data_IF_607377382536
#
_entry.id   IF_607377382536
#
_cell.length_a   1.000
_cell.length_b   1.000
_cell.length_c   1.000
_cell.angle_alpha   90.00
_cell.angle_beta   90.00
_cell.angle_gamma   90.00
#
_symmetry.space_group_name_H-M   'P 1'
#
loop_
_entity.id
_entity.type
_entity.pdbx_description
1 polymer ?
#
# COMPACT_ATOMS: atom_id res chain seq x y z
N UNK A 1 11.85 20.08 4.69
CA UNK A 1 10.06 19.22 4.37
C UNK A 1 9.51 20.49 4.30
N UNK A 2 8.46 20.90 4.03
CA UNK A 2 7.38 21.75 4.21
C UNK A 2 6.88 21.04 4.95
N UNK A 3 5.93 21.68 5.53
CA UNK A 3 4.90 20.87 6.65
C UNK A 3 3.89 21.09 6.17
N UNK A 4 3.68 19.57 5.61
CA UNK A 4 2.08 19.52 4.81
C UNK A 4 1.02 20.03 5.21
N UNK A 5 0.12 21.49 4.72
CA UNK A 5 -0.39 22.44 5.69
C UNK A 5 -1.90 21.51 5.49
N UNK A 6 -1.95 20.98 6.99
CA UNK A 6 -3.17 20.18 6.87
C UNK A 6 -4.27 21.55 6.23
N UNK A 7 -4.97 20.13 4.70
CA UNK A 7 -6.22 21.63 4.09
C UNK A 7 -7.85 21.10 4.62
N UNK A 8 -7.45 21.68 6.32
CA UNK A 8 -9.05 21.44 7.01
C UNK A 8 -9.73 22.43 6.75
N UNK A 9 -10.45 22.69 6.08
CA UNK A 9 -11.48 23.99 6.25
C UNK A 9 -12.26 23.71 7.35
N UNK A 10 -11.59 24.14 8.65
CA UNK A 10 -12.61 24.40 10.08
C UNK A 10 -13.88 24.77 10.01
N UNK A 11 -14.07 25.44 8.94
CA UNK A 11 -15.47 26.66 9.36
C UNK A 11 -16.83 25.08 8.21
N UNK A 12 -16.27 24.01 8.05
CA UNK A 12 -17.20 22.84 7.27
C UNK A 12 -17.21 22.02 8.41
N UNK A 13 -16.62 21.93 9.01
CA UNK A 13 -16.47 20.62 10.58
C UNK A 13 -17.93 20.99 10.90
N UNK A 14 -18.38 19.45 11.16
CA UNK A 14 -19.79 19.23 11.91
C UNK A 14 -19.00 19.07 13.54
N UNK A 15 -19.92 19.63 14.60
CA UNK A 15 -19.65 19.38 15.69
C UNK A 15 -19.25 17.89 16.49
N UNK A 16 -19.58 17.17 15.86
CA UNK A 16 -19.08 15.99 16.00
C UNK A 16 -17.44 15.67 15.83
N UNK A 17 -17.07 16.35 14.49
CA UNK A 17 -16.04 16.22 14.35
C UNK A 17 -14.87 17.06 15.02
N UNK A 18 -15.22 18.39 15.51
CA UNK A 18 -14.83 19.15 16.00
C UNK A 18 -14.58 18.50 17.76
N UNK A 19 -15.42 17.90 17.94
CA UNK A 19 -15.14 16.86 19.26
C UNK A 19 -14.63 16.17 19.32
N UNK A 20 -14.01 15.35 18.27
CA UNK A 20 -13.33 14.05 18.30
C UNK A 20 -11.78 14.48 17.98
N UNK A 21 -11.83 15.73 17.04
CA UNK A 21 -10.61 16.86 16.94
C UNK A 21 -10.03 17.13 17.75
N UNK A 22 -10.70 17.79 18.91
CA UNK A 22 -10.17 18.46 20.29
C UNK A 22 -9.42 16.97 21.31
N UNK A 23 -10.16 15.93 21.34
CA UNK A 23 -10.04 14.84 22.02
C UNK A 23 -8.50 14.14 21.61
N UNK A 24 -8.42 14.42 19.91
CA UNK A 24 -7.53 13.65 19.07
C UNK A 24 -6.15 14.98 19.91
N UNK A 25 -6.50 16.13 19.95
CA UNK A 25 -5.43 17.35 20.29
C UNK A 25 -4.79 17.96 19.06
N UNK A 26 -5.73 17.35 17.77
CA UNK A 26 -5.71 18.21 16.59
C UNK A 26 -6.29 19.33 16.93
N UNK A 27 -7.21 19.64 17.44
CA UNK A 27 -7.31 21.53 17.78
C UNK A 27 -7.68 21.98 19.28
N UNK A 28 -7.59 23.30 19.25
CA UNK A 28 -7.79 23.72 20.51
C UNK A 28 -9.39 23.74 21.19
N UNK A 29 -9.74 23.78 22.35
CA UNK A 29 -11.10 24.39 22.32
C UNK A 29 -11.47 25.56 21.91
N UNK A 30 -11.01 26.48 21.54
CA UNK A 30 -11.07 27.72 20.58
C UNK A 30 -10.96 27.31 19.13
N UNK A 31 -11.02 26.03 18.63
CA UNK A 31 -11.07 25.33 17.41
C UNK A 31 -9.83 25.89 16.26
N UNK A 32 -8.55 26.12 17.21
CA UNK A 32 -7.52 26.70 16.44
C UNK A 32 -6.85 25.04 16.29
N UNK A 33 -6.17 24.99 15.04
CA UNK A 33 -5.13 23.40 14.82
C UNK A 33 -4.00 23.79 15.64
N UNK A 34 -3.70 22.95 16.04
CA UNK A 34 -2.43 22.84 17.16
C UNK A 34 -1.59 21.92 16.14
N UNK A 35 -0.24 22.70 16.48
CA UNK A 35 0.98 21.76 16.05
C UNK A 35 1.28 20.37 17.06
N UNK A 36 1.82 19.25 15.87
CA UNK A 36 1.69 18.13 16.38
C UNK A 36 3.03 17.89 17.24
N UNK A 37 2.49 17.47 18.87
CA UNK A 37 3.70 17.72 19.41
C UNK A 37 4.67 16.41 19.76
N UNK A 38 5.60 15.65 19.33
CA UNK A 38 6.09 14.16 19.45
C UNK A 38 5.94 13.54 20.90
N UNK A 39 5.35 12.40 21.00
CA UNK A 39 5.40 12.30 22.70
C UNK A 39 6.38 12.19 22.91
N UNK A 40 6.84 12.11 23.95
CA UNK A 40 8.02 12.15 24.60
C UNK A 40 8.80 10.85 25.13
N UNK A 41 7.91 9.53 25.24
CA UNK A 41 7.99 8.54 24.68
C UNK A 41 9.41 7.84 23.46
N UNK A 42 9.25 9.18 22.39
CA UNK A 42 10.11 8.57 20.94
C UNK A 42 11.53 8.99 21.68
N UNK A 43 11.90 10.06 22.59
CA UNK A 43 13.23 10.14 23.04
C UNK A 43 13.80 8.87 23.70
N UNK A 44 13.14 7.94 24.37
CA UNK A 44 13.82 7.15 24.86
C UNK A 44 14.38 5.51 24.29
N UNK A 45 13.79 5.61 23.35
CA UNK A 45 13.62 4.37 22.01
C UNK A 45 13.50 5.22 20.95
N UNK A 46 14.79 4.36 20.40
CA UNK A 46 15.53 4.43 18.53
C UNK A 46 14.48 4.28 18.05
N UNK A 47 14.06 5.06 17.15
CA UNK A 47 12.40 4.83 15.87
C UNK A 47 13.13 3.42 14.86
N UNK A 48 12.47 2.98 15.03
CA UNK A 48 12.67 1.96 14.14
C UNK A 48 12.65 2.93 12.72
N UNK A 49 14.06 2.48 11.73
CA UNK A 49 14.07 3.16 10.71
C UNK A 49 13.42 2.58 9.17
N UNK A 50 12.48 3.65 8.97
CA UNK A 50 11.66 3.37 8.01
C UNK A 50 11.53 3.90 6.55
N UNK A 51 11.37 3.67 5.49
CA UNK A 51 11.54 4.35 4.40
C UNK A 51 10.88 4.28 3.28
N UNK A 52 10.06 5.34 2.60
CA UNK A 52 8.86 5.16 1.95
C UNK A 52 9.93 4.70 0.74
N UNK A 53 9.40 3.70 -0.16
CA UNK A 53 9.76 2.88 -1.78
C UNK A 53 9.78 4.06 -2.38
N UNK A 54 10.74 4.59 -3.15
CA UNK A 54 10.72 5.41 -4.25
C UNK A 54 10.98 4.97 -5.64
N UNK A 55 9.82 4.77 -6.57
CA UNK A 55 9.59 3.91 -7.68
C UNK A 55 8.90 4.49 -9.09
N UNK A 56 9.16 5.67 -9.20
CA UNK A 56 8.23 6.96 -9.84
C UNK A 56 8.15 5.84 -11.43
N UNK A 57 8.80 5.23 -12.24
CA UNK A 57 9.19 4.69 -13.27
C UNK A 57 7.99 3.48 -13.20
N UNK A 58 7.58 2.66 -12.26
CA UNK A 58 6.94 1.49 -11.92
C UNK A 58 5.56 2.16 -11.45
N UNK A 59 5.55 3.03 -10.44
CA UNK A 59 4.20 3.69 -9.92
C UNK A 59 4.57 4.98 -9.06
N UNK A 60 4.22 6.22 -9.35
CA UNK A 60 4.36 7.29 -8.96
C UNK A 60 3.49 6.90 -7.42
N UNK A 61 4.00 7.83 -6.59
CA UNK A 61 3.49 7.88 -5.27
C UNK A 61 1.93 8.57 -5.55
N UNK A 62 1.02 7.74 -4.14
CA UNK A 62 -0.16 7.91 -4.19
C UNK A 62 -0.68 9.28 -4.09
N UNK A 63 0.36 10.05 -3.46
CA UNK A 63 -0.25 11.89 -2.93
C UNK A 63 0.31 12.42 -4.03
N UNK A 64 1.39 12.10 -4.97
CA UNK A 64 1.31 12.37 -6.45
C UNK A 64 0.10 12.18 -7.21
N UNK A 65 -0.80 12.00 -6.97
CA UNK A 65 -2.05 11.44 -7.82
C UNK A 65 -3.05 12.66 -8.64
N UNK A 66 -3.55 13.05 -9.13
CA UNK A 66 -4.45 13.80 -9.28
C UNK A 66 -5.48 13.71 -8.51
N UNK A 67 -5.67 12.64 -7.95
CA UNK A 67 -6.61 12.22 -6.67
C UNK A 67 -5.96 12.07 -5.67
N UNK A 68 -5.22 12.65 -5.20
CA UNK A 68 -4.04 12.51 -3.92
C UNK A 68 -4.21 11.45 -2.67
N UNK A 69 -3.88 10.61 -2.21
CA UNK A 69 -4.15 9.23 -1.04
C UNK A 69 -2.97 9.87 -0.04
N UNK A 70 -3.38 9.43 0.91
CA UNK A 70 -2.27 9.59 2.03
C UNK A 70 -1.64 8.09 2.41
N UNK A 71 -1.04 7.94 1.60
CA UNK A 71 -0.42 6.32 2.02
C UNK A 71 0.90 6.01 1.05
N UNK A 72 2.02 5.45 1.29
CA UNK A 72 3.42 5.48 0.82
C UNK A 72 3.07 4.06 -0.13
N UNK A 73 3.63 3.95 -1.36
CA UNK A 73 3.37 2.53 -2.35
C UNK A 73 3.72 1.79 -1.62
N UNK A 74 4.69 2.05 -1.20
CA UNK A 74 5.51 0.89 0.07
C UNK A 74 6.42 1.11 1.25
N UNK A 75 6.20 0.76 2.48
CA UNK A 75 7.66 0.73 2.92
C UNK A 75 8.64 -0.30 3.34
N UNK A 76 9.95 0.65 3.51
CA UNK A 76 11.49 -0.72 4.01
C UNK A 76 11.29 -0.35 5.43
N UNK A 77 11.41 -1.48 6.26
CA UNK A 77 11.81 -1.72 7.23
C UNK A 77 13.39 -1.91 7.33
N UNK A 78 14.07 -1.85 8.42
CA UNK A 78 15.80 -2.44 8.56
C UNK A 78 15.72 -2.68 9.98
N UNK A 79 15.72 -3.86 10.30
CA UNK A 79 15.73 -4.42 11.50
C UNK A 79 16.81 -5.63 11.62
N UNK A 80 17.90 -5.73 12.77
CA UNK A 80 18.32 -7.00 13.21
C UNK A 80 19.23 -7.50 11.59
N UNK A 81 19.78 -6.56 10.48
CA UNK A 81 20.24 -7.38 9.45
C UNK A 81 19.01 -8.06 8.87
N UNK A 82 18.13 -7.57 8.61
CA UNK A 82 16.79 -8.03 7.93
C UNK A 82 15.84 -6.51 7.22
N UNK A 83 15.94 -7.24 6.24
CA UNK A 83 14.97 -5.44 5.66
C UNK A 83 13.85 -6.32 5.32
N UNK A 84 12.90 -5.94 6.07
CA UNK A 84 11.34 -5.91 5.86
C UNK A 84 10.39 -4.86 4.76
N UNK A 85 9.80 -5.21 3.45
CA UNK A 85 9.47 -4.83 2.72
C UNK A 85 7.79 -4.96 2.78
N UNK A 86 6.88 -3.87 3.01
CA UNK A 86 5.26 -3.81 3.17
C UNK A 86 4.71 -2.84 1.88
N UNK A 87 4.27 -3.82 1.33
CA UNK A 87 3.55 -3.09 0.13
C UNK A 87 2.15 -2.87 0.18
N UNK A 88 1.91 -1.90 -0.13
CA UNK A 88 0.10 -1.26 -0.06
C UNK A 88 -0.77 -1.90 -1.36
N UNK A 89 -1.94 -2.38 -0.94
CA UNK A 89 -2.58 -2.38 -1.87
C UNK A 89 -1.98 -1.91 -3.28
N UNK A 90 -1.65 -2.84 -4.32
CA UNK A 90 -1.12 -2.44 -5.67
C UNK A 90 -2.43 -3.39 -6.78
N UNK A 91 -2.66 -2.38 -7.36
CA UNK A 91 -3.46 -3.09 -8.69
C UNK A 91 -3.64 -2.55 -10.33
N UNK A 92 -4.16 -2.79 -11.02
CA UNK A 92 -3.88 -2.72 -12.80
C UNK A 92 -4.10 -1.54 -12.66
N UNK A 93 -2.69 -0.86 -12.58
CA UNK A 93 -2.69 0.69 -12.87
C UNK A 93 -1.36 1.19 -13.73
N UNK A 94 -1.63 2.31 -14.53
CA UNK A 94 -0.53 2.79 -14.82
C UNK A 94 0.52 3.82 -13.84
N UNK A 95 1.69 4.46 -14.59
CA UNK A 95 2.33 5.09 -13.41
C UNK A 95 1.41 6.56 -13.27
N UNK A 96 0.72 7.02 -13.69
CA UNK A 96 -0.24 8.12 -13.10
C UNK A 96 -0.93 7.33 -12.35
N UNK A 97 -1.18 6.32 -12.08
CA UNK A 97 -2.57 5.59 -10.99
C UNK A 97 -3.49 5.71 -11.81
N UNK A 98 -3.54 5.49 -12.86
CA UNK A 98 -4.75 5.31 -13.83
C UNK A 98 -5.24 4.02 -13.77
N UNK A 99 -6.42 3.72 -13.61
CA UNK A 99 -7.15 2.15 -14.02
C UNK A 99 -6.71 1.62 -15.85
N UNK A 100 -5.87 0.14 -15.60
CA UNK A 100 -5.74 -0.15 -17.16
C UNK A 100 -6.60 -1.39 -17.49
N UNK A 101 -6.60 -2.15 -18.57
CA UNK A 101 -7.44 -3.17 -18.98
C UNK A 101 -8.75 -3.38 -18.13
N UNK A 102 -9.66 -1.98 -18.26
CA UNK A 102 -10.71 -2.18 -17.36
C UNK A 102 -11.74 -3.25 -18.36
N UNK A 103 -12.50 -3.81 -17.63
CA UNK A 103 -13.02 -5.08 -17.87
C UNK A 103 -12.77 -6.69 -18.06
N UNK A 104 -11.17 -6.47 -18.01
CA UNK A 104 -10.25 -7.88 -18.64
C UNK A 104 -9.24 -8.55 -16.93
N UNK A 105 -10.20 -9.33 -16.93
CA UNK A 105 -9.73 -9.28 -14.93
C UNK A 105 -8.23 -10.05 -15.24
N UNK A 106 -8.39 -10.99 -16.55
CA UNK A 106 -6.61 -11.81 -16.61
C UNK A 106 -5.41 -10.52 -16.90
N UNK A 107 -5.83 -9.69 -17.52
CA UNK A 107 -4.64 -8.86 -17.98
C UNK A 107 -4.76 -7.84 -16.90
N UNK A 108 -5.98 -7.97 -15.71
CA UNK A 108 -5.48 -6.72 -14.97
C UNK A 108 -4.56 -7.77 -14.10
N UNK A 109 -4.97 -8.67 -13.84
CA UNK A 109 -4.31 -9.89 -12.56
C UNK A 109 -2.87 -9.81 -12.99
N UNK A 110 -2.33 -9.87 -14.37
CA UNK A 110 -0.79 -9.99 -14.96
C UNK A 110 -0.13 -8.67 -14.63
N UNK A 111 -1.19 -7.13 -14.76
CA UNK A 111 -0.72 -5.74 -14.75
C UNK A 111 -0.09 -5.99 -12.99
N UNK A 112 -1.03 -6.15 -12.18
CA UNK A 112 -0.89 -6.36 -10.38
C UNK A 112 0.43 -7.00 -10.53
N UNK A 113 0.49 -8.68 -11.52
CA UNK A 113 1.80 -9.15 -10.88
C UNK A 113 3.08 -8.12 -11.01
N UNK A 114 3.37 -7.38 -12.41
CA UNK A 114 4.36 -6.77 -12.81
C UNK A 114 4.49 -6.01 -11.80
N UNK A 115 3.62 -4.86 -11.79
CA UNK A 115 3.71 -4.03 -10.63
C UNK A 115 4.68 -4.25 -9.74
N UNK A 116 4.02 -5.27 -8.75
CA UNK A 116 4.72 -5.46 -7.93
C UNK A 116 5.97 -5.94 -8.48
N UNK A 117 6.68 -7.01 -8.86
CA UNK A 117 7.51 -7.66 -9.08
C UNK A 117 8.45 -6.30 -9.69
N UNK A 118 8.10 -5.15 -10.09
CA UNK A 118 8.87 -3.64 -10.08
C UNK A 118 9.19 -3.20 -9.01
N UNK A 119 8.13 -2.93 -7.77
CA UNK A 119 8.01 -2.48 -6.93
C UNK A 119 9.28 -3.64 -5.75
N UNK A 120 9.45 -4.64 -5.79
CA UNK A 120 10.06 -5.42 -4.64
C UNK A 120 11.87 -5.38 -5.95
N UNK A 121 11.85 -5.17 -7.20
CA UNK A 121 12.80 -5.66 -7.88
C UNK A 121 13.64 -3.93 -7.75
N UNK A 122 12.86 -2.76 -7.36
CA UNK A 122 13.45 -1.48 -7.14
C UNK A 122 13.96 -1.66 -5.72
N UNK A 123 13.71 -2.27 -4.61
CA UNK A 123 14.20 -2.53 -3.69
C UNK A 123 14.87 -3.84 -3.38
N UNK A 124 15.52 -4.05 -4.63
CA UNK A 124 16.42 -5.79 -4.54
C UNK A 124 15.79 -6.48 -4.01
N UNK A 125 14.63 -6.70 -4.13
CA UNK A 125 14.04 -8.26 -3.43
C UNK A 125 13.17 -8.65 -5.10
N UNK A 126 13.25 -10.00 -4.48
CA UNK A 126 11.83 -10.76 -5.47
C UNK A 126 11.09 -11.42 -4.91
N UNK A 127 10.05 -11.98 -5.83
CA UNK A 127 8.96 -13.01 -5.18
C UNK A 127 9.84 -14.01 -4.08
N UNK A 128 10.76 -14.32 -4.41
CA UNK A 128 11.15 -15.67 -3.53
C UNK A 128 11.62 -15.32 -2.08
N UNK A 129 11.38 -13.88 -1.72
CA UNK A 129 11.40 -13.14 -0.13
C UNK A 129 10.22 -12.70 0.00
N UNK A 130 8.95 -13.29 -0.89
CA UNK A 130 7.86 -12.56 0.01
C UNK A 130 6.82 -13.64 0.60
N UNK A 131 6.76 -13.30 1.95
CA UNK A 131 6.37 -14.42 2.66
C UNK A 131 4.83 -14.55 2.99
N UNK A 132 4.19 -13.22 2.66
CA UNK A 132 2.89 -13.24 2.80
C UNK A 132 2.24 -12.34 1.69
N UNK A 133 0.93 -12.56 1.51
CA UNK A 133 -0.16 -12.28 0.09
C UNK A 133 -1.39 -11.77 0.55
N UNK A 134 -2.13 -11.12 0.53
CA UNK A 134 -3.52 -10.68 0.88
C UNK A 134 -4.39 -9.83 -1.04
N UNK A 135 -5.30 -10.90 -0.97
CA UNK A 135 -5.64 -11.03 -2.81
C UNK A 135 -6.96 -10.35 -2.59
N UNK A 136 -7.41 -9.56 -2.93
CA UNK A 136 -8.91 -8.57 -2.62
C UNK A 136 -8.93 -8.74 -4.12
N UNK A 137 -10.35 -9.29 -4.46
CA UNK A 137 -10.94 -10.22 -5.55
C UNK A 137 -12.49 -8.91 -5.25
N UNK A 138 -12.83 -8.23 -6.60
CA UNK A 138 -14.16 -7.69 -6.70
C UNK A 138 -15.53 -8.13 -6.51
N UNK A 139 -15.03 -9.77 -7.24
CA UNK A 139 -16.01 -10.85 -7.35
C UNK A 139 -15.42 -12.35 -7.46
N UNK A 140 -15.86 -12.90 -6.02
CA UNK A 140 -15.12 -13.60 -5.89
C UNK A 140 -15.52 -14.97 -6.47
N UNK A 141 -16.71 -14.91 -6.43
CA UNK A 141 -17.28 -16.04 -7.21
C UNK A 141 -17.05 -16.09 -8.51
N UNK A 142 -17.05 -15.26 -9.18
CA UNK A 142 -16.90 -15.12 -10.42
C UNK A 142 -15.63 -15.58 -10.85
N UNK A 143 -14.14 -14.69 -10.29
CA UNK A 143 -13.36 -14.82 -10.60
C UNK A 143 -11.55 -15.42 -10.07
N UNK A 144 -12.41 -16.27 -8.46
CA UNK A 144 -11.34 -16.86 -7.89
C UNK A 144 -10.89 -18.39 -8.61
N UNK A 145 -11.33 -19.49 -9.57
CA UNK A 145 -10.50 -20.02 -10.08
C UNK A 145 -9.90 -19.60 -11.24
N UNK A 146 -10.00 -18.59 -12.25
CA UNK A 146 -8.87 -18.26 -12.78
C UNK A 146 -8.08 -17.37 -11.99
N UNK A 147 -8.32 -16.77 -11.11
CA UNK A 147 -7.22 -16.23 -10.03
C UNK A 147 -6.08 -17.16 -9.74
N UNK A 148 -6.75 -18.40 -9.00
CA UNK A 148 -5.91 -19.37 -8.64
C UNK A 148 -4.95 -20.12 -9.88
N UNK A 149 -5.91 -20.14 -10.67
CA UNK A 149 -4.63 -20.73 -11.82
C UNK A 149 -4.09 -19.74 -12.54
N UNK A 150 -4.03 -18.62 -12.61
CA UNK A 150 -2.88 -17.74 -13.20
C UNK A 150 -1.72 -17.20 -12.00
N UNK A 151 -2.05 -17.59 -10.62
CA UNK A 151 -1.06 -17.20 -9.65
C UNK A 151 -0.05 -18.27 -9.51
N UNK A 152 -1.00 -19.67 -9.69
CA UNK A 152 -0.43 -21.08 -9.97
C UNK A 152 0.90 -20.64 -10.87
N UNK A 153 0.33 -20.62 -12.19
CA UNK A 153 1.13 -20.26 -13.08
C UNK A 153 2.27 -19.56 -13.17
N UNK A 154 1.91 -18.46 -12.19
CA UNK A 154 3.02 -17.49 -12.17
C UNK A 154 4.31 -18.27 -11.42
N UNK A 155 3.79 -18.15 -10.02
CA UNK A 155 4.49 -19.27 -8.78
C UNK A 155 5.37 -19.95 -9.58
N UNK A 156 4.51 -21.09 -10.27
CA UNK A 156 5.46 -22.01 -10.96
C UNK A 156 6.32 -21.83 -12.02
N UNK A 157 6.06 -20.79 -12.81
CA UNK A 157 7.47 -20.52 -13.43
C UNK A 157 8.38 -19.70 -12.84
N UNK A 158 8.33 -18.96 -11.52
CA UNK A 158 9.49 -18.23 -10.68
C UNK A 158 9.79 -19.48 -9.55
N UNK A 159 9.38 -20.82 -9.83
CA UNK A 159 9.61 -21.52 -8.96
C UNK A 159 9.94 -21.68 -7.89
N UNK A 160 8.95 -20.84 -7.04
CA UNK A 160 8.35 -20.47 -5.47
C UNK A 160 8.78 -21.78 -4.77
N UNK A 161 9.47 -21.96 -3.77
CA UNK A 161 8.54 -23.11 -2.91
C UNK A 161 9.99 -22.63 -1.55
N UNK A 162 9.22 -22.53 -0.28
CA UNK A 162 7.66 -22.89 -0.18
C UNK A 162 7.17 -21.29 -0.73
N UNK A 163 5.55 -21.46 -1.20
CA UNK A 163 4.93 -20.87 -1.15
C UNK A 163 4.99 -19.62 -0.38
N UNK A 164 4.23 -18.20 -1.00
CA UNK A 164 3.75 -17.03 0.47
C UNK A 164 2.72 -17.71 1.20
N UNK A 165 2.48 -17.37 2.30
CA UNK A 165 1.18 -17.36 2.92
C UNK A 165 -0.25 -16.76 2.25
N UNK A 166 -1.30 -16.85 1.56
CA UNK A 166 -2.04 -16.13 0.87
C UNK A 166 -3.63 -16.10 1.83
N UNK A 167 -4.73 -14.79 1.37
CA UNK A 167 -5.14 -14.51 2.28
C UNK A 167 -6.32 -14.29 0.83
N UNK A 168 -7.78 -14.47 0.12
CA UNK A 168 -8.21 -13.89 -0.67
C UNK A 168 -9.52 -14.03 0.25
N UNK A 169 -10.10 -12.41 -0.22
CA UNK A 169 -11.27 -11.80 0.28
C UNK A 169 -11.72 -10.84 -0.83
N UNK A 170 -13.41 -11.00 -0.56
CA UNK A 170 -14.15 -10.52 -1.25
C UNK A 170 -14.14 -8.93 -1.29
N UNK A 171 -13.56 -8.04 -1.59
CA UNK A 171 -14.38 -6.49 -1.48
C UNK A 171 -14.44 -5.43 -2.35
N UNK A 172 -15.05 -4.23 -1.78
CA UNK A 172 -15.46 -3.06 -3.08
C UNK A 172 -13.90 -2.45 -3.28
N UNK A 173 -13.40 -2.39 -4.20
CA UNK A 173 -11.94 -1.72 -4.36
C UNK A 173 -12.16 -0.25 -4.98
N UNK A 174 -10.98 0.17 -4.75
CA UNK A 174 -11.28 2.04 -4.51
C UNK A 174 -11.80 2.68 -6.38
N UNK A 175 -10.95 1.60 -7.16
CA UNK A 175 -11.69 2.35 -8.42
C UNK A 175 -13.01 1.29 -8.83
N UNK A 176 -14.10 2.09 -9.31
CA UNK A 176 -14.55 0.60 -9.77
C UNK A 176 -14.49 -0.25 -10.89
N UNK A 177 -13.58 0.11 -11.76
CA UNK A 177 -13.35 -0.49 -13.17
C UNK A 177 -12.30 -1.32 -12.05
N UNK A 178 -11.13 -1.39 -11.31
CA UNK A 178 -10.74 -2.49 -10.87
C UNK A 178 -11.50 -3.67 -10.50
N UNK A 179 -10.70 -4.99 -10.45
CA UNK A 179 -11.59 -6.21 -10.37
C UNK A 179 -10.33 -7.14 -9.41
N UNK A 180 -9.27 -6.87 -9.16
CA UNK A 180 -8.34 -7.65 -8.46
C UNK A 180 -7.27 -6.35 -7.65
N UNK A 181 -6.66 -6.80 -6.45
CA UNK A 181 -6.03 -5.44 -5.43
C UNK A 181 -4.91 -6.64 -4.76
N UNK A 182 -3.49 -6.78 -4.51
CA UNK A 182 -2.75 -7.37 -4.12
C UNK A 182 -1.91 -6.49 -2.92
N UNK A 183 -1.76 -6.99 -1.74
CA UNK A 183 -0.64 -6.14 -1.06
C UNK A 183 0.11 -7.80 -0.51
N UNK A 184 1.62 -7.16 -0.38
CA UNK A 184 2.45 -8.15 0.07
C UNK A 184 3.40 -7.79 0.95
N UNK A 185 3.56 -8.50 2.00
CA UNK A 185 5.08 -8.67 2.66
C UNK A 185 6.19 -9.64 1.99
N UNK A 186 7.16 -8.98 2.46
CA UNK A 186 8.62 -9.60 1.82
C UNK A 186 9.87 -9.29 2.65
N UNK A 187 10.74 -10.68 3.05
CA UNK A 187 11.81 -10.26 4.04
C UNK A 187 13.03 -10.74 3.75
N UNK A 188 14.06 -9.64 3.19
CA UNK A 188 15.39 -10.73 3.13
C UNK A 188 16.17 -10.29 3.62
N UNK A 189 17.36 -10.78 4.07
CA UNK A 189 18.58 -10.17 5.11
C UNK A 189 19.32 -9.10 3.84
N UNK A 190 19.89 -8.36 4.89
CA UNK A 190 20.49 -7.09 4.28
C UNK A 190 22.19 -8.23 4.09
N UNK A 191 22.33 -7.87 2.97
CA UNK A 191 24.00 -8.16 2.88
C UNK A 191 24.75 -7.33 2.91
#
# INVERSE_FOLDING_TARGET
METAQLLIDISKLTEGERIEMRKLGILTNDNELRDYKFPSIHAERPPIEKFAVHAPQVLNEAYNYQKPSSFSRALRLELGGYKILIVSGTASVNEEGKPEYIGDFKAQLWRTFRNLTNLLTAESMSWHDVVRTTCYLRDIERDYVEFNKIRTTFYNWLQLDPLPASTGIQVRLCWESLLVEIELYAIAKIN
#
